data_IF_051716892714
#
_entry.id   IF_051716892714
#
_cell.length_a   1.000
_cell.length_b   1.000
_cell.length_c   1.000
_cell.angle_alpha   90.00
_cell.angle_beta   90.00
_cell.angle_gamma   90.00
#
_symmetry.space_group_name_H-M   'P 1'
#
loop_
_entity.id
_entity.type
_entity.pdbx_description
1 polymer ?
#
# COMPACT_ATOMS: atom_id res chain seq x y z
N UNK A 1 -9.61 -30.60 -15.82
CA UNK A 1 -8.36 -29.85 -16.61
C UNK A 1 -9.40 -29.38 -17.80
N UNK A 2 -9.54 -28.46 -17.96
CA UNK A 2 -9.93 -27.18 -19.29
C UNK A 2 -8.68 -27.44 -20.22
N UNK A 3 -8.73 -27.79 -21.42
CA UNK A 3 -7.49 -27.95 -22.55
C UNK A 3 -7.42 -26.47 -23.11
N UNK A 4 -6.15 -26.10 -22.53
CA UNK A 4 -5.67 -25.28 -23.39
C UNK A 4 -5.47 -24.43 -24.39
N UNK A 5 -6.33 -24.10 -25.03
CA UNK A 5 -6.18 -23.57 -26.59
C UNK A 5 -5.46 -22.41 -26.90
N UNK A 6 -4.09 -22.68 -27.23
CA UNK A 6 -3.80 -21.75 -27.45
C UNK A 6 -4.72 -20.35 -28.54
N UNK A 7 -4.27 -18.67 -28.23
CA UNK A 7 -4.92 -17.95 -29.34
C UNK A 7 -4.25 -18.24 -30.66
N UNK A 8 -3.25 -18.18 -31.00
CA UNK A 8 -2.66 -18.97 -32.37
C UNK A 8 -4.10 -20.34 -32.77
N UNK A 9 -3.95 -21.31 -31.91
CA UNK A 9 -5.04 -22.10 -32.60
C UNK A 9 -6.45 -21.55 -32.65
N UNK A 10 -6.61 -21.41 -32.01
CA UNK A 10 -8.21 -20.40 -32.53
C UNK A 10 -8.24 -19.73 -33.22
N UNK A 11 -7.66 -18.60 -34.06
CA UNK A 11 -6.97 -18.24 -35.22
C UNK A 11 -6.63 -18.93 -36.38
N UNK A 12 -5.89 -20.57 -36.20
CA UNK A 12 -5.48 -21.06 -37.16
C UNK A 12 -5.98 -21.40 -37.71
N UNK A 13 -7.36 -22.16 -36.72
CA UNK A 13 -8.53 -22.82 -36.78
C UNK A 13 -9.64 -22.28 -37.50
N UNK A 14 -10.02 -21.34 -36.98
CA UNK A 14 -10.84 -20.26 -37.54
C UNK A 14 -10.29 -19.59 -39.29
N UNK A 15 -9.02 -19.29 -39.53
CA UNK A 15 -8.33 -19.36 -40.54
C UNK A 15 -8.92 -20.58 -41.82
N UNK A 16 -8.39 -21.95 -41.31
CA UNK A 16 -8.61 -23.12 -41.82
C UNK A 16 -10.30 -23.49 -42.39
N UNK A 17 -10.81 -23.34 -41.57
CA UNK A 17 -12.33 -22.74 -41.75
C UNK A 17 -13.18 -22.07 -42.59
N UNK A 18 -12.68 -20.87 -42.40
CA UNK A 18 -12.58 -19.64 -42.97
C UNK A 18 -12.61 -20.12 -45.08
N UNK A 19 -10.89 -20.82 -45.28
CA UNK A 19 -10.65 -20.83 -46.27
C UNK A 19 -11.27 -21.70 -46.82
N UNK A 20 -11.55 -22.99 -46.04
CA UNK A 20 -12.60 -24.32 -46.59
C UNK A 20 -13.98 -23.91 -46.83
N UNK A 21 -14.28 -22.96 -46.53
CA UNK A 21 -15.90 -22.05 -46.86
C UNK A 21 -15.39 -21.40 -48.09
N UNK A 22 -14.44 -21.02 -48.34
CA UNK A 22 -14.68 -20.01 -49.65
C UNK A 22 -14.02 -20.83 -50.78
N UNK A 23 -13.17 -22.27 -50.71
CA UNK A 23 -12.88 -23.28 -51.68
C UNK A 23 -14.77 -23.77 -52.01
N UNK A 24 -15.07 -24.20 -51.02
CA UNK A 24 -16.43 -24.91 -51.54
C UNK A 24 -17.79 -23.86 -51.70
N UNK A 25 -17.65 -22.94 -51.50
CA UNK A 25 -18.20 -22.14 -52.11
C UNK A 25 -18.07 -21.44 -53.51
N UNK A 26 -16.70 -21.44 -53.76
CA UNK A 26 -16.18 -20.83 -55.48
C UNK A 26 -16.50 -22.69 -56.34
N UNK A 27 -16.13 -23.72 -55.65
CA UNK A 27 -16.49 -24.95 -56.19
C UNK A 27 -18.30 -24.89 -56.63
N UNK A 28 -18.79 -24.44 -55.53
CA UNK A 28 -20.40 -24.52 -56.18
C UNK A 28 -20.73 -23.30 -57.24
N UNK A 29 -20.11 -22.34 -56.94
CA UNK A 29 -20.61 -21.23 -58.31
C UNK A 29 -19.93 -21.65 -59.59
N UNK A 30 -18.95 -22.21 -59.63
CA UNK A 30 -18.35 -23.01 -61.14
C UNK A 30 -19.53 -24.08 -61.63
N UNK A 31 -19.88 -25.05 -60.41
CA UNK A 31 -20.90 -25.97 -60.66
C UNK A 31 -21.90 -25.25 -61.00
N UNK A 32 -22.72 -24.87 -60.42
CA UNK A 32 -24.05 -23.88 -60.99
C UNK A 32 -23.76 -23.42 -62.15
N UNK A 33 -22.99 -22.33 -62.55
CA UNK A 33 -22.37 -22.14 -63.48
C UNK A 33 -22.30 -23.04 -64.88
N UNK A 34 -21.62 -23.57 -64.46
CA UNK A 34 -20.98 -25.09 -65.49
C UNK A 34 -22.47 -26.14 -65.97
N UNK A 35 -23.61 -26.23 -65.27
CA UNK A 35 -24.54 -26.88 -65.48
C UNK A 35 -25.90 -25.65 -65.90
N UNK A 36 -25.93 -24.70 -65.59
CA UNK A 36 -26.50 -23.59 -66.86
C UNK A 36 -26.15 -23.19 -68.14
N UNK A 37 -24.92 -23.38 -67.85
CA UNK A 37 -24.36 -23.35 -69.25
C UNK A 37 -25.15 -24.10 -70.01
N UNK A 38 -24.67 -25.48 -69.80
CA UNK A 38 -25.62 -26.71 -70.55
C UNK A 38 -26.52 -27.04 -70.95
N UNK A 39 -27.43 -26.34 -69.82
CA UNK A 39 -29.18 -26.29 -69.82
C UNK A 39 -29.69 -25.09 -70.79
N UNK A 40 -28.93 -23.88 -70.57
CA UNK A 40 -29.60 -23.35 -71.87
C UNK A 40 -28.94 -22.93 -73.23
N UNK A 41 -28.09 -23.56 -73.04
CA UNK A 41 -27.25 -23.62 -74.84
C UNK A 41 -26.19 -21.97 -74.41
N UNK A 42 -25.98 -21.30 -74.18
CA UNK A 42 -24.84 -20.72 -73.71
C UNK A 42 -26.06 -19.46 -74.34
N UNK A 43 -25.40 -17.93 -74.84
CA UNK A 43 -25.55 -16.82 -75.20
C UNK A 43 -25.34 -17.04 -76.35
N UNK A 44 -24.77 -18.11 -77.14
CA UNK A 44 -24.29 -18.43 -78.54
C UNK A 44 -22.83 -17.84 -78.82
N UNK A 45 -22.26 -16.94 -77.97
CA UNK A 45 -20.81 -16.59 -78.02
C UNK A 45 -19.90 -17.09 -76.70
N UNK A 46 -19.14 -17.78 -77.31
CA UNK A 46 -18.03 -18.77 -76.09
C UNK A 46 -17.45 -17.82 -75.31
N UNK A 47 -16.75 -16.36 -75.81
CA UNK A 47 -15.96 -15.51 -75.16
C UNK A 47 -16.94 -15.39 -74.24
N UNK A 48 -18.44 -13.95 -74.64
CA UNK A 48 -18.69 -13.78 -73.48
C UNK A 48 -19.37 -14.49 -73.06
N UNK A 49 -19.52 -15.56 -72.41
CA UNK A 49 -20.14 -16.49 -71.44
C UNK A 49 -18.37 -17.16 -70.52
N UNK A 50 -17.70 -17.13 -71.14
CA UNK A 50 -16.46 -17.35 -70.40
C UNK A 50 -16.18 -15.66 -69.72
N UNK A 51 -15.85 -14.46 -70.02
CA UNK A 51 -15.99 -12.76 -69.92
C UNK A 51 -17.04 -12.90 -68.42
N UNK A 52 -18.46 -13.36 -68.87
CA UNK A 52 -19.22 -13.52 -67.44
C UNK A 52 -19.21 -14.31 -66.08
N UNK A 53 -18.83 -15.58 -66.10
CA UNK A 53 -17.95 -16.28 -66.01
C UNK A 53 -16.53 -15.82 -64.44
N UNK A 54 -16.00 -15.44 -65.13
CA UNK A 54 -14.75 -14.97 -64.58
C UNK A 54 -14.78 -13.32 -63.88
N UNK A 55 -16.24 -12.70 -63.93
CA UNK A 55 -16.67 -11.66 -63.27
C UNK A 55 -17.57 -12.09 -62.00
N UNK A 56 -18.46 -13.28 -62.31
CA UNK A 56 -19.00 -13.76 -61.17
C UNK A 56 -17.90 -14.27 -60.18
N UNK A 57 -16.88 -15.06 -60.53
CA UNK A 57 -16.12 -16.00 -59.44
C UNK A 57 -15.43 -14.75 -58.76
N UNK A 58 -14.60 -13.85 -59.77
CA UNK A 58 -14.29 -13.18 -58.68
C UNK A 58 -14.44 -12.08 -58.00
N UNK A 59 -15.86 -11.73 -58.35
CA UNK A 59 -16.62 -10.79 -57.53
C UNK A 59 -17.19 -11.74 -56.19
N UNK A 60 -17.09 -12.93 -56.16
CA UNK A 60 -17.66 -13.58 -55.16
C UNK A 60 -16.66 -13.93 -54.30
N UNK A 61 -15.62 -14.46 -54.87
CA UNK A 61 -14.20 -14.20 -53.82
C UNK A 61 -13.80 -13.15 -53.39
N UNK A 62 -14.01 -12.00 -54.03
CA UNK A 62 -13.52 -10.88 -53.35
C UNK A 62 -14.63 -10.85 -51.76
N UNK A 63 -16.15 -10.91 -52.65
CA UNK A 63 -16.84 -10.87 -51.51
C UNK A 63 -17.00 -11.79 -50.11
N UNK A 64 -16.87 -12.62 -50.06
CA UNK A 64 -16.08 -13.61 -49.63
C UNK A 64 -15.11 -13.13 -48.88
N UNK A 65 -13.47 -12.71 -49.28
CA UNK A 65 -12.55 -12.26 -48.42
C UNK A 65 -13.09 -11.09 -47.66
N UNK A 66 -13.89 -10.17 -48.38
CA UNK A 66 -14.32 -8.84 -47.02
C UNK A 66 -15.37 -9.65 -46.27
N UNK A 67 -15.86 -10.66 -46.26
CA UNK A 67 -16.69 -10.89 -44.93
C UNK A 67 -15.91 -11.94 -44.16
N UNK A 68 -14.61 -12.27 -44.62
CA UNK A 68 -14.01 -13.10 -43.64
C UNK A 68 -13.21 -11.86 -42.88
N UNK A 69 -12.75 -10.97 -43.70
CA UNK A 69 -11.78 -10.01 -42.82
C UNK A 69 -12.76 -9.22 -41.64
N UNK A 70 -13.75 -9.05 -42.10
CA UNK A 70 -14.65 -8.71 -41.06
C UNK A 70 -14.77 -9.86 -39.98
N UNK A 71 -15.17 -10.75 -40.20
CA UNK A 71 -15.30 -11.58 -39.18
C UNK A 71 -14.14 -11.75 -37.91
N UNK A 72 -12.86 -11.82 -39.48
CA UNK A 72 -11.64 -11.74 -38.17
C UNK A 72 -11.36 -10.65 -37.40
N UNK A 73 -11.92 -9.69 -38.03
CA UNK A 73 -11.41 -8.04 -37.39
C UNK A 73 -12.59 -8.31 -35.95
N UNK A 74 -13.61 -8.79 -35.94
CA UNK A 74 -14.78 -9.02 -35.10
C UNK A 74 -14.23 -9.97 -33.84
N UNK A 75 -13.90 -10.67 -34.26
CA UNK A 75 -12.90 -11.92 -33.25
C UNK A 75 -11.89 -11.70 -32.83
N UNK A 76 -10.99 -10.39 -33.35
CA UNK A 76 -9.90 -9.94 -33.07
C UNK A 76 -10.22 -9.44 -31.94
N UNK A 77 -11.39 -8.48 -31.98
CA UNK A 77 -11.87 -7.23 -30.59
C UNK A 77 -12.26 -7.89 -29.46
N UNK A 78 -12.98 -9.07 -29.92
CA UNK A 78 -13.83 -9.87 -28.97
C UNK A 78 -13.03 -10.44 -28.17
N UNK A 79 -11.94 -11.25 -28.67
CA UNK A 79 -11.01 -12.15 -27.77
C UNK A 79 -9.64 -12.36 -27.68
N UNK A 80 -9.53 -10.50 -28.33
CA UNK A 80 -7.82 -10.26 -27.83
C UNK A 80 -7.98 -8.54 -27.42
N UNK A 81 -8.50 -7.89 -28.16
CA UNK A 81 -8.45 -6.25 -28.17
C UNK A 81 -9.33 -5.99 -26.63
N UNK A 82 -10.32 -6.26 -26.20
CA UNK A 82 -11.19 -6.16 -25.56
C UNK A 82 -10.53 -6.76 -23.81
N UNK A 83 -10.28 -7.93 -23.71
CA UNK A 83 -10.26 -8.53 -22.33
C UNK A 83 -8.54 -7.65 -22.06
N UNK A 84 -7.65 -7.56 -23.23
CA UNK A 84 -6.73 -6.35 -22.91
C UNK A 84 -6.73 -4.85 -22.20
N UNK A 85 -7.92 -4.75 -23.14
CA UNK A 85 -8.43 -3.30 -22.66
C UNK A 85 -8.88 -3.32 -21.34
N UNK A 86 -9.55 -3.97 -20.73
CA UNK A 86 -10.32 -4.31 -19.70
C UNK A 86 -8.53 -4.45 -18.66
N UNK A 87 -8.14 -5.24 -18.87
CA UNK A 87 -6.70 -5.48 -18.37
C UNK A 87 -5.79 -4.57 -17.79
N UNK A 88 -5.80 -3.54 -19.28
CA UNK A 88 -4.88 -2.19 -18.86
C UNK A 88 -5.91 -0.98 -18.06
N UNK A 89 -7.09 -1.39 -18.26
CA UNK A 89 -7.96 0.04 -17.79
C UNK A 89 -7.88 -0.83 -15.70
N UNK A 90 -7.70 -1.59 -15.53
CA UNK A 90 -7.87 -2.20 -14.47
C UNK A 90 -6.44 -2.38 -13.56
N UNK A 91 -4.97 -2.22 -14.52
CA UNK A 91 -3.99 -2.00 -13.50
C UNK A 91 -3.48 -0.24 -13.69
N UNK A 92 -4.66 0.37 -14.63
CA UNK A 92 -4.21 1.82 -14.57
C UNK A 92 -5.42 2.52 -13.17
N UNK A 93 -6.17 1.96 -13.00
CA UNK A 93 -6.40 2.32 -11.68
C UNK A 93 -6.41 1.90 -10.35
N UNK A 94 -5.22 1.05 -10.04
CA UNK A 94 -4.26 0.80 -8.96
C UNK A 94 -3.25 2.11 -8.99
N UNK A 95 -3.63 2.63 -8.16
CA UNK A 95 -2.69 3.89 -8.02
C UNK A 95 -1.90 3.24 -6.74
N UNK A 96 -0.72 3.15 -6.67
CA UNK A 96 0.59 2.96 -5.74
C UNK A 96 1.08 3.83 -5.09
N UNK A 97 0.81 4.72 -4.16
CA UNK A 97 1.04 5.79 -3.62
C UNK A 97 2.58 5.94 -3.05
N UNK A 98 2.88 6.91 -2.26
CA UNK A 98 4.50 6.71 -1.81
C UNK A 98 4.11 5.14 -0.61
N UNK A 99 5.70 4.51 -0.81
CA UNK A 99 5.78 2.97 -0.24
C UNK A 99 4.73 3.21 1.58
N UNK A 100 5.21 4.43 1.91
CA UNK A 100 5.05 4.85 3.43
C UNK A 100 3.60 5.12 3.78
N UNK A 101 3.04 5.45 2.69
CA UNK A 101 1.55 5.08 2.80
C UNK A 101 0.35 4.29 2.47
N UNK A 102 0.97 3.23 2.16
CA UNK A 102 0.67 2.29 1.56
C UNK A 102 -0.38 1.62 2.50
N UNK A 103 -1.50 1.10 2.53
CA UNK A 103 -2.29 0.48 3.75
C UNK A 103 -2.85 -1.09 3.24
N UNK A 104 -3.56 -1.75 4.31
CA UNK A 104 -4.36 -2.90 3.74
C UNK A 104 -5.44 -3.01 3.01
N UNK A 105 -6.23 -1.19 2.99
CA UNK A 105 -6.91 -1.06 2.38
C UNK A 105 -7.06 -0.86 0.55
N UNK A 106 -5.71 -0.40 0.40
CA UNK A 106 -5.27 -0.13 -1.09
C UNK A 106 -4.89 -1.09 -1.29
N UNK A 107 -4.08 -2.79 -0.55
CA UNK A 107 -4.19 -3.47 -1.13
C UNK A 107 -5.10 -4.58 -1.39
N UNK A 108 -6.02 -4.48 -0.45
CA UNK A 108 -7.33 -4.97 -0.71
C UNK A 108 -8.20 -4.63 -2.00
N UNK A 109 -8.04 -3.12 -2.45
CA UNK A 109 -8.84 -2.72 -3.77
C UNK A 109 -8.13 -2.99 -4.42
N UNK A 110 -6.53 -3.15 -4.73
CA UNK A 110 -5.98 -3.50 -5.62
C UNK A 110 -6.37 -4.76 -6.40
N UNK A 111 -6.71 -5.86 -4.99
CA UNK A 111 -6.86 -6.90 -5.04
C UNK A 111 -8.03 -7.26 -6.07
N UNK A 112 -8.86 -6.59 -5.46
CA UNK A 112 -10.34 -6.57 -6.11
C UNK A 112 -10.40 -6.05 -6.97
N UNK A 113 -10.25 -5.26 -7.93
CA UNK A 113 -9.91 -4.44 -9.17
C UNK A 113 -9.79 -5.44 -9.97
N UNK A 114 -8.45 -6.51 -9.92
CA UNK A 114 -8.20 -7.03 -11.10
C UNK A 114 -8.55 -8.78 -10.79
N UNK A 115 -9.11 -9.37 -9.41
CA UNK A 115 -9.96 -10.27 -9.03
C UNK A 115 -11.97 -10.54 -10.00
N UNK A 116 -12.17 -8.87 -10.14
CA UNK A 116 -13.27 -8.90 -10.92
C UNK A 116 -13.16 -8.93 -12.57
N UNK A 117 -12.54 -8.82 -12.84
CA UNK A 117 -12.35 -8.78 -14.26
C UNK A 117 -12.46 -10.33 -14.86
N UNK A 118 -12.52 -11.38 -14.11
CA UNK A 118 -13.17 -12.66 -14.09
C UNK A 118 -12.11 -13.73 -15.86
N UNK A 119 -11.13 -13.46 -16.37
CA UNK A 119 -10.78 -13.73 -17.57
C UNK A 119 -10.36 -15.06 -17.18
N UNK A 120 -11.21 -15.99 -17.97
CA UNK A 120 -11.28 -17.57 -18.13
C UNK A 120 -11.22 -17.70 -19.65
N UNK A 121 -10.41 -17.29 -20.40
CA UNK A 121 -10.20 -17.49 -21.68
C UNK A 121 -9.20 -19.09 -22.03
N UNK A 122 -8.49 -19.61 -21.50
CA UNK A 122 -8.14 -20.88 -21.31
C UNK A 122 -6.89 -20.57 -22.44
N UNK A 123 -6.08 -19.56 -22.56
CA UNK A 123 -5.49 -18.98 -23.51
C UNK A 123 -4.03 -18.28 -22.94
N UNK A 124 -3.30 -18.04 -23.93
CA UNK A 124 -2.16 -16.33 -23.27
C UNK A 124 -2.81 -15.64 -23.03
N UNK A 125 -3.66 -14.86 -22.45
CA UNK A 125 -4.17 -14.34 -22.15
C UNK A 125 -4.88 -14.22 -20.91
N UNK A 126 -5.13 -15.66 -20.73
CA UNK A 126 -5.35 -15.78 -18.82
C UNK A 126 -4.06 -16.35 -18.58
N UNK A 127 -3.15 -16.79 -18.94
CA UNK A 127 -1.89 -16.36 -18.50
C UNK A 127 -0.98 -15.22 -18.10
N UNK A 128 -1.44 -14.32 -19.32
CA UNK A 128 -0.95 -12.92 -18.85
C UNK A 128 -1.64 -12.08 -17.58
N UNK A 129 -2.97 -12.41 -17.53
CA UNK A 129 -4.13 -11.80 -16.12
C UNK A 129 -3.43 -12.62 -14.93
N UNK A 130 -3.03 -13.94 -15.20
CA UNK A 130 -2.54 -14.98 -13.86
C UNK A 130 -1.18 -14.05 -13.16
N UNK A 131 -0.65 -14.13 -14.09
CA UNK A 131 0.95 -13.34 -14.16
C UNK A 131 0.85 -11.77 -13.23
N UNK A 132 0.10 -11.25 -14.01
CA UNK A 132 -0.45 -9.88 -13.35
C UNK A 132 -1.14 -9.86 -12.12
N UNK A 133 -2.01 -10.73 -12.02
CA UNK A 133 -2.17 -11.11 -10.41
C UNK A 133 -1.35 -11.30 -9.46
N UNK A 134 -0.79 -12.15 -10.00
CA UNK A 134 0.58 -12.86 -8.84
C UNK A 134 1.45 -11.57 -8.56
N UNK A 135 2.21 -10.59 -9.17
CA UNK A 135 3.03 -9.75 -9.58
C UNK A 135 2.06 -8.86 -8.60
N UNK A 136 0.85 -8.74 -9.08
CA UNK A 136 -0.04 -7.25 -7.39
C UNK A 136 0.02 -7.70 -6.17
N UNK A 137 -0.06 -8.99 -5.76
CA UNK A 137 0.20 -9.51 -4.69
C UNK A 137 1.26 -9.76 -4.09
N UNK A 138 2.11 -10.07 -5.00
CA UNK A 138 4.21 -9.65 -4.44
C UNK A 138 4.66 -8.39 -3.98
N UNK A 139 4.27 -7.65 -5.17
CA UNK A 139 3.94 -6.09 -4.80
C UNK A 139 3.46 -5.52 -3.37
N UNK A 140 2.23 -5.69 -3.35
CA UNK A 140 1.37 -5.16 -2.45
C UNK A 140 1.76 -5.83 -1.12
N UNK A 141 2.50 -6.88 -0.71
CA UNK A 141 3.24 -7.27 0.07
C UNK A 141 4.70 -6.83 0.35
N UNK A 142 5.41 -6.74 -0.67
CA UNK A 142 6.59 -6.01 -0.48
C UNK A 142 6.31 -4.41 0.36
N UNK A 143 5.40 -3.99 -0.45
CA UNK A 143 5.09 -2.38 -0.44
C UNK A 143 4.44 -2.37 1.46
N UNK A 144 3.90 -3.35 1.99
CA UNK A 144 3.44 -3.20 3.28
C UNK A 144 4.63 -3.63 4.69
N UNK A 145 5.36 -4.56 3.64
CA UNK A 145 6.58 -4.84 4.60
C UNK A 145 7.76 -3.98 4.68
N UNK A 146 8.33 -2.62 3.29
CA UNK A 146 8.70 -1.44 3.94
C UNK A 146 7.88 -0.94 4.72
N UNK A 147 6.72 -0.49 4.43
CA UNK A 147 5.98 0.50 5.63
C UNK A 147 5.91 0.11 6.80
N UNK A 148 5.74 -1.15 7.20
CA UNK A 148 5.94 -1.85 8.62
C UNK A 148 7.86 -1.48 8.98
N UNK A 149 8.48 -1.83 8.04
CA UNK A 149 10.16 -1.53 8.14
C UNK A 149 9.89 -0.15 8.58
N UNK A 150 9.55 0.61 7.93
CA UNK A 150 10.00 2.06 8.13
C UNK A 150 8.93 2.73 9.42
N UNK A 151 7.90 2.13 9.75
CA UNK A 151 7.26 2.31 11.24
C UNK A 151 8.41 1.66 12.37
N UNK A 152 8.46 0.49 12.08
CA UNK A 152 9.13 -0.10 13.11
C UNK A 152 10.64 0.90 13.48
N UNK A 153 11.23 1.38 12.30
CA UNK A 153 12.47 2.39 12.46
C UNK A 153 12.49 3.68 13.50
N UNK A 154 10.72 4.41 13.29
CA UNK A 154 10.59 5.23 13.86
C UNK A 154 9.86 5.42 15.59
N UNK A 155 9.52 4.19 15.44
CA UNK A 155 8.37 3.80 16.69
C UNK A 155 9.05 2.93 17.99
N UNK A 156 8.89 2.55 18.54
CA UNK A 156 9.04 1.91 19.99
C UNK A 156 7.52 0.75 19.72
N UNK A 157 7.91 -0.27 19.56
CA UNK A 157 7.37 -1.57 19.36
C UNK A 157 6.10 -1.79 20.60
N UNK A 158 6.69 -1.58 21.56
CA UNK A 158 6.16 -1.71 23.36
C UNK A 158 5.09 -0.65 23.59
N UNK A 159 5.99 0.74 22.89
CA UNK A 159 5.13 1.34 23.59
C UNK A 159 4.00 2.34 22.72
N UNK A 160 4.79 2.48 21.12
CA UNK A 160 3.70 2.92 20.08
C UNK A 160 3.95 4.33 20.35
N UNK A 161 4.99 4.82 20.89
CA UNK A 161 5.22 5.77 20.74
C UNK A 161 6.62 6.24 19.68
N UNK A 162 6.79 7.84 19.59
CA UNK A 162 7.60 7.57 18.37
C UNK A 162 9.02 7.27 19.12
N UNK A 163 10.16 6.77 18.24
CA UNK A 163 11.63 6.32 19.33
C UNK A 163 12.46 7.03 19.12
N UNK A 164 13.61 7.05 19.20
CA UNK A 164 14.83 8.00 19.43
C UNK A 164 15.40 8.56 18.00
N UNK A 165 15.23 7.61 17.37
CA UNK A 165 15.70 7.87 16.03
C UNK A 165 14.71 8.94 15.06
N UNK A 166 13.37 9.02 15.30
CA UNK A 166 12.56 9.94 14.86
C UNK A 166 12.84 10.79 15.79
N UNK A 167 12.95 11.60 16.88
CA UNK A 167 13.44 12.42 17.61
C UNK A 167 14.66 13.45 17.44
N UNK A 168 15.47 12.20 16.89
CA UNK A 168 17.13 12.75 16.31
C UNK A 168 16.78 13.52 14.93
N UNK A 169 16.08 12.63 14.00
CA UNK A 169 15.68 13.14 12.83
C UNK A 169 15.08 14.35 13.20
N UNK A 170 13.75 14.92 14.04
CA UNK A 170 13.23 15.86 14.21
C UNK A 170 14.03 17.07 14.91
N UNK A 171 14.67 16.81 15.70
CA UNK A 171 15.85 17.47 16.09
C UNK A 171 16.77 18.10 15.37
N UNK A 172 17.04 17.52 14.06
CA UNK A 172 18.14 18.40 12.70
C UNK A 172 16.93 18.87 11.68
N UNK A 173 16.10 18.16 11.38
CA UNK A 173 14.91 18.64 10.52
C UNK A 173 14.03 19.85 10.65
N UNK A 174 13.57 19.71 12.01
CA UNK A 174 12.38 20.67 12.32
C UNK A 174 12.21 21.31 13.26
N UNK A 175 12.95 20.79 14.48
CA UNK A 175 12.58 21.68 15.58
C UNK A 175 13.82 23.16 15.89
N UNK A 176 15.00 23.39 14.96
CA UNK A 176 15.21 24.06 14.83
C UNK A 176 14.91 25.68 14.05
N UNK A 177 13.41 25.13 13.52
CA UNK A 177 13.22 26.12 12.69
C UNK A 177 11.84 26.22 13.65
N UNK A 178 11.62 26.26 14.38
CA UNK A 178 10.37 26.59 15.30
C UNK A 178 10.88 27.85 15.95
N UNK A 179 9.97 28.59 16.60
CA UNK A 179 10.14 29.59 17.44
C UNK A 179 10.42 29.67 18.71
N UNK A 180 10.19 28.14 19.15
CA UNK A 180 9.54 28.71 20.56
C UNK A 180 9.97 26.78 20.50
N UNK A 181 10.66 26.00 21.52
CA UNK A 181 10.75 25.11 21.81
C UNK A 181 11.02 24.51 23.39
N UNK A 182 9.81 23.69 23.98
CA UNK A 182 10.43 23.07 24.98
C UNK A 182 10.53 21.51 25.14
N UNK A 183 11.31 20.87 25.92
CA UNK A 183 11.71 19.45 26.41
C UNK A 183 11.79 19.66 27.89
N UNK A 184 10.70 18.37 27.87
CA UNK A 184 10.69 17.92 29.29
C UNK A 184 10.98 16.42 28.71
N UNK A 185 12.40 15.87 29.86
CA UNK A 185 12.93 14.62 29.80
C UNK A 185 11.93 14.30 31.22
N UNK A 186 11.84 12.63 31.12
CA UNK A 186 10.80 12.02 31.68
C UNK A 186 11.21 10.76 32.21
N UNK A 187 11.54 10.47 33.37
CA UNK A 187 12.25 8.50 34.30
C UNK A 187 11.05 8.18 34.74
N UNK A 188 10.59 7.06 34.85
CA UNK A 188 9.98 5.79 35.72
C UNK A 188 10.90 5.73 37.01
N UNK A 189 10.66 6.48 37.94
CA UNK A 189 11.05 5.77 39.00
C UNK A 189 11.26 4.38 39.91
N UNK A 190 12.51 4.03 40.31
CA UNK A 190 12.41 2.78 40.55
C UNK A 190 11.75 1.53 39.37
N UNK A 191 12.31 1.53 38.49
CA UNK A 191 11.13 0.52 37.08
C UNK A 191 11.96 -0.70 37.80
N UNK A 192 13.51 -0.79 37.50
CA UNK A 192 14.03 -2.07 38.10
C UNK A 192 13.69 -2.99 39.35
N UNK A 193 13.24 -2.30 40.16
CA UNK A 193 12.33 -2.70 41.68
C UNK A 193 11.27 -3.53 41.75
N UNK A 194 10.85 -2.89 41.00
CA UNK A 194 9.50 -3.06 40.63
C UNK A 194 9.67 -4.68 39.40
N UNK A 195 10.22 -4.63 38.61
CA UNK A 195 10.77 -5.48 37.62
C UNK A 195 11.25 -6.78 38.90
N UNK A 196 12.03 -6.68 39.51
CA UNK A 196 13.16 -8.02 40.38
C UNK A 196 11.88 -8.38 41.57
N UNK A 197 10.90 -7.19 42.20
CA UNK A 197 9.58 -8.03 42.97
C UNK A 197 8.35 -8.15 42.38
N UNK A 198 7.91 -7.95 41.22
CA UNK A 198 6.83 -8.29 40.49
C UNK A 198 6.98 -8.89 39.20
N UNK A 199 7.91 -8.79 38.48
CA UNK A 199 8.45 -10.05 37.88
C UNK A 199 8.16 -8.66 36.42
N UNK A 200 9.17 -9.03 34.76
CA UNK A 200 9.28 -7.99 33.75
C UNK A 200 8.21 -7.51 33.36
N UNK A 201 7.22 -8.26 33.50
CA UNK A 201 5.64 -8.35 32.96
C UNK A 201 4.74 -7.45 33.96
N UNK A 202 5.31 -7.11 34.98
CA UNK A 202 4.50 -5.86 35.78
C UNK A 202 5.52 -4.35 35.19
N UNK A 203 6.28 -4.36 34.64
CA UNK A 203 7.44 -3.09 34.30
C UNK A 203 6.71 -2.60 33.23
N UNK A 204 6.86 -3.69 32.31
CA UNK A 204 5.99 -3.51 30.91
C UNK A 204 4.49 -3.17 30.93
N UNK A 205 3.86 -3.10 31.60
CA UNK A 205 2.27 -2.84 31.99
C UNK A 205 2.66 -1.20 32.42
N UNK A 206 3.25 -0.89 33.44
CA UNK A 206 3.77 0.66 33.95
C UNK A 206 3.81 1.25 32.29
N UNK A 207 5.22 0.91 31.88
CA UNK A 207 5.66 1.17 30.21
C UNK A 207 4.63 1.72 29.81
N UNK A 208 3.85 0.53 29.43
CA UNK A 208 2.59 0.21 28.61
C UNK A 208 1.61 1.19 29.11
N UNK A 209 1.20 1.53 30.39
CA UNK A 209 0.32 3.01 30.70
C UNK A 209 1.03 4.24 30.68
N UNK A 210 2.00 4.55 31.25
CA UNK A 210 2.78 5.84 30.70
C UNK A 210 2.40 6.10 29.61
N UNK A 211 2.93 5.12 28.30
CA UNK A 211 3.00 5.23 27.02
C UNK A 211 1.61 6.05 26.50
N UNK A 212 0.59 5.09 26.86
CA UNK A 212 -0.46 5.46 26.90
C UNK A 212 -1.39 6.73 27.10
N UNK A 213 -0.69 7.30 28.28
CA UNK A 213 -1.36 8.49 28.54
C UNK A 213 0.15 9.56 27.77
N UNK A 214 1.13 9.16 27.60
CA UNK A 214 1.94 10.39 26.54
C UNK A 214 1.27 10.52 25.09
N UNK A 215 0.24 8.95 24.25
CA UNK A 215 -0.37 8.94 23.53
C UNK A 215 -1.30 10.12 23.57
N UNK A 216 -1.77 9.72 24.34
CA UNK A 216 -3.39 11.01 24.66
C UNK A 216 -3.20 12.42 24.32
N UNK A 217 -1.76 13.30 24.81
CA UNK A 217 -1.68 14.27 24.51
C UNK A 217 -0.78 14.18 23.38
N UNK A 218 -0.64 13.61 22.73
CA UNK A 218 0.02 13.77 21.49
C UNK A 218 -0.49 14.37 20.27
N UNK A 219 -0.53 15.75 19.46
CA UNK A 219 -0.98 16.29 18.65
C UNK A 219 0.12 17.19 17.98
N UNK A 220 0.19 17.85 17.22
CA UNK A 220 1.15 19.11 16.26
C UNK A 220 1.87 19.67 16.64
N UNK A 221 1.20 20.08 18.16
CA UNK A 221 2.32 21.12 18.90
C UNK A 221 3.09 20.34 20.48
N UNK A 222 2.73 18.84 20.40
CA UNK A 222 3.16 17.90 21.83
C UNK A 222 3.40 16.87 21.24
N UNK A 223 4.58 16.29 21.13
CA UNK A 223 5.78 14.98 20.10
C UNK A 223 5.61 14.80 21.46
N UNK A 224 5.57 12.79 21.42
CA UNK A 224 6.32 12.33 22.41
C UNK A 224 7.03 11.18 22.45
N UNK A 225 8.33 11.09 23.00
CA UNK A 225 8.79 10.12 22.63
C UNK A 225 9.58 8.90 23.69
N UNK A 226 9.89 7.55 23.39
CA UNK A 226 10.31 6.48 24.06
C UNK A 226 11.96 6.55 23.98
N UNK A 227 12.83 7.03 24.48
CA UNK A 227 14.15 7.55 24.67
C UNK A 227 15.23 5.83 24.59
N UNK A 228 15.30 5.55 26.10
CA UNK A 228 15.75 4.36 26.14
C UNK A 228 15.24 4.05 27.29
N UNK A 229 14.44 2.25 27.66
CA UNK A 229 14.40 2.03 28.58
C UNK A 229 13.06 2.44 29.25
N UNK A 230 13.37 3.27 30.75
CA UNK A 230 12.44 4.07 31.38
C UNK A 230 11.99 5.52 31.30
N UNK A 231 13.00 6.07 30.23
CA UNK A 231 12.92 7.37 29.56
C UNK A 231 11.97 7.78 28.35
N UNK A 232 10.90 8.69 29.06
CA UNK A 232 10.50 9.33 27.63
C UNK A 232 11.03 10.53 27.64
N UNK A 233 10.43 11.32 26.39
CA UNK A 233 10.16 12.67 26.04
C UNK A 233 9.22 13.29 25.46
N UNK A 234 8.96 14.48 26.41
CA UNK A 234 7.54 15.48 25.74
C UNK A 234 8.09 16.58 25.32
N UNK A 235 7.64 16.83 23.79
CA UNK A 235 8.77 18.34 22.87
C UNK A 235 7.10 19.03 22.70
N UNK A 236 7.39 20.18 23.55
CA UNK A 236 5.89 21.35 23.64
C UNK A 236 6.43 22.14 22.63
N UNK A 237 5.95 22.60 20.77
CA UNK A 237 6.14 23.42 20.43
C UNK A 237 4.78 24.87 20.26
N UNK A 238 6.26 26.07 20.00
CA UNK A 238 5.39 27.00 19.99
C UNK A 238 4.40 27.49 21.64
N UNK A 239 4.65 26.91 22.76
CA UNK A 239 4.72 27.00 24.15
C UNK A 239 5.34 28.25 24.50
N UNK A 240 4.67 28.97 25.32
CA UNK A 240 5.63 29.80 26.27
C UNK A 240 6.55 29.03 27.47
N UNK A 241 7.56 29.58 28.26
CA UNK A 241 7.90 28.51 28.91
C UNK A 241 7.17 28.15 30.17
N UNK A 242 6.29 29.24 30.93
CA UNK A 242 5.51 29.21 31.73
C UNK A 242 4.22 28.06 31.53
N UNK A 243 3.97 28.15 29.99
CA UNK A 243 2.85 27.39 29.76
C UNK A 243 3.22 25.55 29.62
N UNK A 244 4.52 25.71 29.23
CA UNK A 244 4.76 23.99 29.31
C UNK A 244 5.37 23.60 30.44
N UNK A 245 5.96 24.44 31.17
CA UNK A 245 6.10 23.68 32.98
C UNK A 245 4.95 23.56 33.05
N UNK A 246 3.63 24.42 33.32
CA UNK A 246 2.32 24.02 33.73
C UNK A 246 1.82 23.06 33.28
N UNK A 247 1.97 22.82 32.02
CA UNK A 247 1.33 21.35 31.45
C UNK A 247 2.26 20.13 31.91
N UNK A 248 3.02 20.14 31.88
CA UNK A 248 3.84 18.87 31.89
C UNK A 248 3.93 18.64 33.39
N UNK A 249 3.96 19.38 34.69
CA UNK A 249 3.59 19.43 36.16
C UNK A 249 2.45 18.64 36.02
N UNK A 250 1.29 19.37 35.40
CA UNK A 250 -0.14 19.05 35.43
C UNK A 250 -0.57 17.51 34.99
N UNK A 251 0.63 17.11 33.93
CA UNK A 251 0.32 15.66 32.91
C UNK A 251 0.91 14.75 34.27
N UNK A 252 2.08 15.30 34.55
CA UNK A 252 3.15 14.33 35.70
C UNK A 252 2.39 13.88 36.84
N UNK A 253 1.25 14.83 37.47
CA UNK A 253 0.57 15.18 38.98
C UNK A 253 -1.10 13.92 38.54
N UNK A 254 -1.10 13.89 37.04
CA UNK A 254 -2.44 13.44 36.49
C UNK A 254 -1.69 12.11 36.46
N UNK A 255 -0.88 11.41 35.87
CA UNK A 255 -0.09 10.05 35.41
C UNK A 255 -0.18 9.06 37.11
N UNK A 256 0.93 10.11 37.89
CA UNK A 256 0.79 9.69 39.26
C UNK A 256 -0.26 9.63 40.43
N UNK A 257 -1.62 9.78 39.88
CA UNK A 257 -2.67 9.45 40.56
C UNK A 257 -3.57 8.29 40.24
N UNK A 258 -3.45 8.26 38.67
CA UNK A 258 -3.97 7.15 38.18
C UNK A 258 -3.33 5.91 38.57
N UNK A 259 -2.88 5.28 39.36
CA UNK A 259 -1.97 4.36 39.84
C UNK A 259 -2.87 3.92 41.21
N UNK A 260 -3.25 5.32 41.96
CA UNK A 260 -3.78 4.68 43.78
C UNK A 260 -4.89 3.83 43.92
N UNK A 261 -5.42 3.06 42.73
CA UNK A 261 -6.60 1.92 43.00
C UNK A 261 -6.13 0.76 42.87
N UNK A 262 -5.61 0.27 41.99
CA UNK A 262 -5.63 -1.72 42.18
C UNK A 262 -4.06 -2.33 42.37
N UNK A 263 -2.78 -1.88 42.43
CA UNK A 263 -2.20 -2.36 42.45
C UNK A 263 -1.32 -2.04 43.62
N UNK A 264 -0.30 -2.87 44.32
CA UNK A 264 0.46 -1.99 45.35
C UNK A 264 1.53 -1.25 45.14
N UNK A 265 1.86 -0.78 43.90
CA UNK A 265 2.88 0.38 43.77
C UNK A 265 2.85 1.15 43.01
N UNK A 266 2.68 2.48 43.25
CA UNK A 266 2.46 3.85 42.72
C UNK A 266 3.70 4.62 41.57
N UNK A 267 3.21 4.42 40.41
CA UNK A 267 3.76 4.80 39.31
C UNK A 267 4.42 6.42 39.91
N UNK A 268 5.96 6.44 39.91
CA UNK A 268 6.38 7.68 40.34
C UNK A 268 7.23 7.96 39.23
N UNK A 269 6.84 9.82 38.92
CA UNK A 269 7.46 9.88 37.45
C UNK A 269 8.22 11.23 38.07
N UNK A 270 9.60 11.51 37.58
CA UNK A 270 10.69 12.37 37.97
C UNK A 270 10.49 13.20 36.28
N UNK A 271 10.90 14.46 36.47
CA UNK A 271 11.41 15.31 35.04
C UNK A 271 11.79 16.37 34.88
N UNK A 272 12.52 16.55 34.48
CA UNK A 272 13.28 17.68 33.76
C UNK A 272 13.12 18.49 32.65
N UNK A 273 13.37 19.63 32.85
CA UNK A 273 13.24 20.51 31.35
C UNK A 273 13.56 22.00 30.92
N UNK A 274 13.76 21.97 29.67
CA UNK A 274 14.74 23.34 29.48
C UNK A 274 13.76 24.11 28.03
N UNK A 275 13.57 25.63 28.45
CA UNK A 275 13.19 26.15 27.28
C UNK A 275 14.29 26.51 26.01
N UNK A 276 13.95 27.14 24.87
CA UNK A 276 14.52 27.95 23.78
C UNK A 276 13.41 28.40 22.95
N UNK A 277 14.19 29.44 22.79
CA UNK A 277 13.39 30.60 21.71
C UNK A 277 14.36 31.12 20.97
N UNK A 278 13.93 31.70 19.75
CA UNK A 278 14.92 32.14 18.76
C UNK A 278 15.70 31.18 18.01
N UNK A 279 17.07 31.42 17.97
CA UNK A 279 17.68 30.19 17.28
C UNK A 279 18.44 29.09 18.45
N UNK A 280 17.36 27.81 17.79
CA UNK A 280 17.54 26.94 18.70
C UNK A 280 18.74 26.26 18.57
N UNK A 281 19.56 25.59 19.52
CA UNK A 281 20.34 24.47 19.48
C UNK A 281 19.81 23.22 20.54
N UNK A 282 18.17 22.17 20.20
CA UNK A 282 17.87 21.34 20.09
C UNK A 282 18.90 20.70 20.80
N UNK A 283 20.03 20.14 20.81
CA UNK A 283 20.75 19.17 21.24
C UNK A 283 21.05 20.13 22.44
N UNK A 284 21.50 20.91 22.85
CA UNK A 284 21.56 21.51 24.24
C UNK A 284 20.71 21.96 24.86
N UNK A 285 19.06 21.98 24.47
CA UNK A 285 18.05 22.14 25.46
C UNK A 285 17.69 20.71 25.62
N UNK A 286 17.90 19.31 24.65
CA UNK A 286 17.60 18.43 25.59
C UNK A 286 18.87 18.23 26.57
N UNK A 287 20.18 18.18 26.88
CA UNK A 287 21.14 18.04 27.54
C UNK A 287 20.90 18.39 28.75
N UNK A 288 20.52 19.85 28.47
CA UNK A 288 19.68 20.74 29.66
C UNK A 288 18.58 19.64 30.18
N UNK A 289 17.35 19.51 30.00
CA UNK A 289 16.14 18.80 30.32
C UNK A 289 16.66 17.37 30.91
N UNK A 290 17.44 16.66 30.18
CA UNK A 290 18.02 15.46 31.07
C UNK A 290 18.75 15.68 32.28
N UNK A 291 19.56 16.44 31.87
CA UNK A 291 20.22 17.20 33.30
C UNK A 291 19.86 17.10 34.79
N UNK A 292 18.54 18.16 34.65
CA UNK A 292 17.43 18.12 35.16
C UNK A 292 16.63 17.38 35.88
N UNK A 293 16.22 16.65 35.38
CA UNK A 293 15.67 15.16 35.38
C UNK A 293 16.68 14.63 36.02
N UNK A 294 17.89 14.13 35.66
CA UNK A 294 18.37 12.69 35.93
C UNK A 294 18.84 14.00 37.92
N UNK A 295 19.10 14.73 38.04
CA UNK A 295 18.98 16.02 39.50
C UNK A 295 18.04 15.54 40.05
N UNK A 296 16.68 15.55 39.45
CA UNK A 296 15.40 15.66 40.17
C UNK A 296 15.16 14.08 40.84
N UNK A 297 15.67 13.15 39.88
CA UNK A 297 15.58 11.50 40.10
C UNK A 297 16.34 11.66 41.42
N UNK A 298 17.67 12.08 41.92
CA UNK A 298 18.77 11.51 42.67
C UNK A 298 17.87 12.01 44.15
N UNK A 299 17.39 13.63 43.93
CA UNK A 299 16.72 14.17 45.16
C UNK A 299 15.23 13.64 45.68
N UNK A 300 14.42 12.78 44.47
CA UNK A 300 13.15 11.99 45.11
C UNK A 300 14.04 10.46 45.49
N UNK A 301 14.79 9.84 45.09
CA UNK A 301 15.14 8.66 45.73
C UNK A 301 15.55 8.58 46.79
N UNK A 302 16.33 10.02 47.13
CA UNK A 302 16.86 10.32 48.31
C UNK A 302 15.40 10.27 49.80
N UNK A 303 14.92 10.74 49.20
CA UNK A 303 13.35 11.39 49.80
C UNK A 303 12.62 10.16 50.12
N UNK A 304 12.64 9.08 49.12
CA UNK A 304 12.00 7.72 49.32
C UNK A 304 12.88 7.09 50.35
N UNK A 305 14.05 6.92 50.31
CA UNK A 305 14.98 6.11 51.80
C UNK A 305 14.88 6.42 52.78
N UNK A 306 14.93 7.82 53.10
CA UNK A 306 13.98 8.61 54.07
C UNK A 306 12.64 8.12 54.90
N UNK A 307 11.82 7.61 53.94
CA UNK A 307 10.59 7.20 54.46
C UNK A 307 10.51 5.46 54.73
N UNK A 308 11.06 5.03 54.59
CA UNK A 308 11.55 3.45 55.02
C UNK A 308 12.75 3.33 55.70
#
# INVERSE_FOLDING_TARGET
>A
MKKRTSIRRKTLFLMVVALSVLVIFSAIISYIFYSNATLTGGSGDPETDRKVFFIIVIGTEVLVAILLALVGTVFMDMFVTKPIKRLTRAIESIEYGKAEDYDERDSKQSRLALKNLGIDSGDEIEELYRAIQKFQVDTSEYLLDIRKGSWEQEHDVMTMLDNKDKFDKRAEDVYPYVDKLYIASLNIINLHVINDRLGAEAGDSILTKVARELRRITSDKIHTYRIVDDRFLMVLVGYSEEDAVAFVESWVKRVGRLNRGSDNFEVRLTGGGAYGEGELDVNDIYRHADTEMYCNEVIMKKELEVKY
#
